data_IF_562310770228
#
_entry.id   IF_562310770228
#
_cell.length_a   1.000
_cell.length_b   1.000
_cell.length_c   1.000
_cell.angle_alpha   90.00
_cell.angle_beta   90.00
_cell.angle_gamma   90.00
#
_symmetry.space_group_name_H-M   'P 1'
#
loop_
_entity.id
_entity.type
_entity.pdbx_description
1 polymer ?
#
# COMPACT_ATOMS: atom_id res chain seq x y z
N UNK A 1 -2.15 -22.72 -18.13
CA UNK A 1 -2.97 -21.99 -17.07
C UNK A 1 -2.26 -20.82 -16.44
N UNK A 2 -3.35 -19.39 -16.23
CA UNK A 2 -2.57 -18.88 -15.08
C UNK A 2 -3.27 -19.35 -13.87
N UNK A 3 -2.51 -19.04 -12.79
CA UNK A 3 -2.32 -19.83 -11.03
C UNK A 3 -3.98 -18.86 -10.85
N UNK A 4 -4.41 -18.38 -9.70
CA UNK A 4 -5.57 -17.74 -9.40
C UNK A 4 -4.93 -17.06 -8.14
N UNK A 5 -3.49 -17.16 -7.92
CA UNK A 5 -2.37 -16.58 -7.68
C UNK A 5 -1.99 -15.24 -7.99
N UNK A 6 -1.62 -15.66 -9.52
CA UNK A 6 -1.32 -14.29 -10.60
C UNK A 6 -2.37 -13.13 -10.32
N UNK A 7 -3.50 -13.56 -9.98
CA UNK A 7 -4.45 -12.43 -10.59
C UNK A 7 -4.54 -10.92 -9.51
N UNK A 8 -3.94 -10.29 -10.01
CA UNK A 8 -3.49 -9.03 -9.60
C UNK A 8 -4.86 -8.87 -8.21
N UNK A 9 -4.40 -8.24 -7.47
CA UNK A 9 -5.37 -8.38 -6.06
C UNK A 9 -5.22 -6.99 -5.57
N UNK A 10 -6.85 -6.21 -5.40
CA UNK A 10 -7.05 -4.82 -5.12
C UNK A 10 -7.28 -4.62 -3.76
N UNK A 11 -6.72 -4.08 -2.88
CA UNK A 11 -6.77 -3.62 -1.51
C UNK A 11 -7.93 -2.48 -1.46
N UNK A 12 -8.73 -2.63 -0.58
CA UNK A 12 -9.72 -1.56 -0.05
C UNK A 12 -8.74 -1.19 1.28
N UNK A 13 -9.42 0.69 1.77
CA UNK A 13 -8.83 1.01 2.75
C UNK A 13 -8.59 0.12 4.23
N UNK A 14 -9.81 -0.60 4.44
CA UNK A 14 -9.87 -1.81 5.59
C UNK A 14 -8.97 -2.95 5.50
N UNK A 15 -8.38 -3.27 4.33
CA UNK A 15 -7.66 -3.97 4.30
C UNK A 15 -6.22 -3.72 4.49
N UNK A 16 -6.15 -2.58 3.72
CA UNK A 16 -4.31 -1.67 3.81
C UNK A 16 -4.38 -1.80 5.01
N UNK A 17 -5.23 -1.24 6.24
CA UNK A 17 -5.28 -1.05 7.57
C UNK A 17 -5.00 -1.75 8.68
N UNK A 18 -5.38 -2.91 7.74
CA UNK A 18 -4.82 -4.39 8.56
C UNK A 18 -3.30 -4.65 8.63
N UNK A 19 -2.68 -3.90 7.24
CA UNK A 19 -1.37 -4.23 6.79
C UNK A 19 -0.57 -3.35 7.41
N UNK A 20 -0.55 -1.79 7.18
CA UNK A 20 0.35 -1.07 7.60
C UNK A 20 0.52 -0.60 8.89
N UNK A 21 1.26 -0.30 9.52
CA UNK A 21 1.38 0.45 11.26
C UNK A 21 0.79 2.14 11.30
N UNK A 22 0.06 2.40 10.09
CA UNK A 22 -0.16 3.95 10.19
C UNK A 22 -1.71 4.14 10.74
N UNK A 23 -2.03 5.27 11.18
CA UNK A 23 -3.61 5.59 11.14
C UNK A 23 -3.89 5.94 9.74
N UNK A 24 -5.27 6.89 9.40
CA UNK A 24 -5.73 7.23 8.41
C UNK A 24 -5.46 8.04 7.63
N UNK A 25 -5.11 9.44 9.08
CA UNK A 25 -4.70 10.42 8.46
C UNK A 25 -3.67 10.76 7.77
N UNK A 26 -2.19 10.11 9.19
CA UNK A 26 -0.95 10.03 8.83
C UNK A 26 -0.94 9.30 7.22
N UNK A 27 -1.59 7.95 6.58
CA UNK A 27 -1.35 7.41 5.73
C UNK A 27 -1.74 8.59 4.29
N UNK A 28 -2.29 9.17 4.81
CA UNK A 28 -2.88 10.70 3.38
C UNK A 28 -1.98 11.54 3.79
N UNK A 29 -1.50 11.80 4.94
CA UNK A 29 0.02 12.90 5.04
C UNK A 29 1.13 12.34 4.02
N UNK A 30 1.32 10.99 4.43
CA UNK A 30 2.75 10.40 3.47
C UNK A 30 2.20 10.16 2.22
N UNK A 31 1.02 9.93 1.74
CA UNK A 31 0.21 10.08 0.50
C UNK A 31 0.88 11.16 -0.47
N UNK A 32 0.54 12.24 0.46
CA UNK A 32 1.02 13.69 -0.39
C UNK A 32 2.15 14.31 -0.04
N UNK A 33 2.79 13.32 0.85
CA UNK A 33 4.93 13.24 0.99
C UNK A 33 5.05 12.93 -0.41
N UNK A 34 4.31 11.88 -1.09
CA UNK A 34 4.93 10.56 -1.64
C UNK A 34 5.51 9.42 -1.35
N UNK A 35 5.65 9.38 -0.33
CA UNK A 35 6.10 8.18 0.81
C UNK A 35 5.55 6.72 0.85
N UNK A 36 4.46 7.26 0.96
CA UNK A 36 3.08 6.07 0.74
C UNK A 36 2.45 5.87 -1.22
N UNK A 37 2.03 4.69 -1.59
CA UNK A 37 1.54 4.63 -2.62
C UNK A 37 0.05 5.01 -2.75
N UNK A 38 0.11 6.16 -3.64
CA UNK A 38 -1.31 6.30 -3.88
C UNK A 38 -2.02 5.55 -4.06
N UNK A 39 -3.46 5.85 -3.77
CA UNK A 39 -4.94 4.67 -4.06
C UNK A 39 -5.23 5.52 -5.72
N UNK A 40 -5.55 3.82 -6.70
CA UNK A 40 -6.17 4.20 -7.60
C UNK A 40 -7.93 4.60 -7.77
N UNK A 41 -8.41 4.67 -8.37
CA UNK A 41 -9.85 5.49 -8.54
C UNK A 41 -10.00 3.85 -9.43
N UNK A 42 -11.26 3.30 -8.35
CA UNK A 42 -11.64 2.10 -9.22
C UNK A 42 -12.89 2.30 -9.91
N UNK A 43 -13.32 2.93 -9.86
CA UNK A 43 -14.90 3.52 -11.19
C UNK A 43 -14.60 4.68 -11.27
N UNK A 44 -14.94 5.38 -12.94
CA UNK A 44 -14.90 6.85 -13.44
C UNK A 44 -16.21 7.38 -12.72
N UNK A 45 -15.74 8.25 -12.05
CA UNK A 45 -17.06 9.09 -11.54
C UNK A 45 -17.24 8.82 -9.51
N UNK A 46 -16.40 7.72 -9.75
CA UNK A 46 -16.58 7.22 -8.35
C UNK A 46 -16.09 7.63 -6.91
N UNK A 47 -16.14 7.68 -6.07
CA UNK A 47 -15.55 7.77 -4.12
C UNK A 47 -15.13 6.38 -4.50
N UNK A 48 -14.75 5.57 -4.85
CA UNK A 48 -14.14 4.02 -4.53
C UNK A 48 -12.95 4.30 -4.79
N UNK A 49 -12.10 3.90 -4.44
CA UNK A 49 -10.49 4.02 -4.19
C UNK A 49 -9.82 2.48 -3.76
N UNK A 50 -8.89 2.09 -4.37
CA UNK A 50 -8.07 1.31 -3.74
C UNK A 50 -6.39 1.14 -4.06
N UNK A 51 -5.76 0.21 -3.86
CA UNK A 51 -4.56 0.20 -3.40
C UNK A 51 -4.30 -1.27 -4.55
N UNK A 52 -3.09 -1.89 -5.55
CA UNK A 52 -2.75 -3.14 -5.61
C UNK A 52 -1.85 -3.44 -4.48
N UNK A 53 -2.47 -4.81 -4.25
CA UNK A 53 -1.31 -5.29 -3.21
C UNK A 53 -0.04 -5.61 -3.51
N UNK A 54 0.58 -5.51 -4.42
CA UNK A 54 1.84 -5.31 -4.54
C UNK A 54 2.60 -4.25 -4.34
N UNK A 55 2.48 -2.96 -4.61
CA UNK A 55 2.33 -1.57 -4.10
C UNK A 55 2.71 -1.61 -2.32
N UNK A 56 1.63 -2.04 -1.76
CA UNK A 56 0.99 -2.11 -0.72
C UNK A 56 3.03 -3.45 -0.03
N UNK A 57 2.54 -4.16 -0.79
CA UNK A 57 4.18 -5.09 -0.24
C UNK A 57 5.01 -4.57 -0.50
N UNK A 58 5.85 -3.84 -1.89
CA UNK A 58 6.77 -3.06 -1.94
C UNK A 58 7.05 -2.36 -0.79
N UNK A 59 6.18 -1.28 -0.42
CA UNK A 59 6.56 -0.45 0.05
C UNK A 59 6.82 -1.14 1.50
N UNK A 60 5.76 -2.09 2.33
CA UNK A 60 6.62 -2.85 3.66
C UNK A 60 7.91 -3.49 3.62
N UNK A 61 8.18 -4.02 2.20
CA UNK A 61 9.33 -4.48 2.15
C UNK A 61 10.50 -2.98 2.29
N UNK A 62 10.26 -2.19 1.88
CA UNK A 62 11.45 -1.15 1.91
C UNK A 62 11.55 -0.35 3.23
N UNK A 63 10.75 -0.32 4.07
CA UNK A 63 10.29 0.17 5.38
C UNK A 63 11.33 -1.02 6.55
N UNK A 64 11.14 -2.33 6.25
CA UNK A 64 12.17 -3.12 6.46
C UNK A 64 13.36 -3.13 6.28
N UNK A 65 13.67 -3.48 5.01
CA UNK A 65 15.13 -2.79 4.43
C UNK A 65 15.45 -1.91 5.12
N UNK A 66 14.80 -0.30 5.90
CA UNK A 66 15.63 0.40 5.55
C UNK A 66 15.93 0.66 7.54
N UNK A 67 14.98 0.11 8.41
CA UNK A 67 15.36 -0.95 9.62
C UNK A 67 16.06 -1.51 9.49
N UNK A 68 16.25 -2.38 9.01
CA UNK A 68 17.64 -3.26 9.08
C UNK A 68 19.05 -2.83 8.75
N UNK A 69 18.72 -1.52 7.87
CA UNK A 69 20.53 -0.89 7.33
C UNK A 69 20.61 -0.25 8.37
N UNK A 70 19.45 0.72 9.24
CA UNK A 70 19.73 1.40 10.47
C UNK A 70 20.10 0.64 11.74
N UNK A 71 20.19 -0.68 11.65
CA UNK A 71 20.27 -1.32 12.69
C UNK A 71 22.13 -2.35 12.34
N UNK A 72 22.76 -1.71 11.32
CA UNK A 72 23.70 -2.52 10.94
C UNK A 72 25.07 -0.91 10.55
N UNK A 73 24.18 0.57 10.88
CA UNK A 73 25.14 1.83 11.17
C UNK A 73 25.35 2.32 12.28
#
# INVERSE_FOLDING_TARGET
MKDINDIPRILRWKQVAQIIPWSKSYTYALINKGIFPKPQKLMAGGQAVGWLAADIHAYMRSLVKNMEQTINE
#
